data_IF_818639028497
#
_entry.id   IF_818639028497
#
_cell.length_a   1.000
_cell.length_b   1.000
_cell.length_c   1.000
_cell.angle_alpha   90.00
_cell.angle_beta   90.00
_cell.angle_gamma   90.00
#
_symmetry.space_group_name_H-M   'P 1'
#
loop_
_entity.id
_entity.type
_entity.pdbx_description
1 polymer ?
#
# COMPACT_ATOMS: atom_id res chain seq x y z
N UNK A 1 34.01 -51.91 -19.45
CA UNK A 1 33.75 -51.10 -19.63
C UNK A 1 32.68 -50.06 -19.83
N UNK A 2 32.22 -49.08 -18.75
CA UNK A 2 30.88 -48.21 -19.16
C UNK A 2 29.65 -48.70 -18.70
N UNK A 3 29.06 -48.09 -18.05
CA UNK A 3 28.66 -46.36 -17.19
C UNK A 3 27.64 -46.46 -16.63
N UNK A 4 27.87 -46.39 -15.21
CA UNK A 4 26.67 -45.92 -14.07
C UNK A 4 26.03 -44.88 -14.37
N UNK A 5 24.79 -44.34 -15.10
CA UNK A 5 24.63 -43.45 -14.73
C UNK A 5 23.54 -42.71 -13.70
N UNK A 6 24.15 -41.90 -12.54
CA UNK A 6 23.81 -41.79 -11.69
C UNK A 6 22.85 -39.80 -11.69
N UNK A 7 21.63 -40.09 -12.11
CA UNK A 7 20.20 -39.06 -11.93
C UNK A 7 20.55 -38.44 -10.62
N UNK A 8 21.50 -37.12 -10.30
CA UNK A 8 21.36 -36.11 -9.80
C UNK A 8 19.80 -35.25 -9.66
N UNK A 9 18.97 -35.51 -8.99
CA UNK A 9 18.18 -35.12 -8.84
C UNK A 9 18.37 -33.86 -8.02
N UNK A 10 18.75 -32.28 -8.64
CA UNK A 10 18.61 -30.92 -7.85
C UNK A 10 17.51 -30.87 -7.51
N UNK A 11 17.21 -30.83 -6.16
CA UNK A 11 16.19 -30.40 -5.37
C UNK A 11 16.59 -28.83 -5.31
N UNK A 12 15.60 -27.97 -6.32
CA UNK A 12 16.11 -26.60 -6.13
C UNK A 12 15.49 -25.90 -5.14
N UNK A 13 16.64 -25.79 -3.89
CA UNK A 13 15.68 -24.63 -2.57
C UNK A 13 15.49 -23.47 -3.01
N UNK A 14 13.78 -23.33 -3.46
CA UNK A 14 13.33 -22.47 -4.14
C UNK A 14 13.80 -21.42 -2.90
N UNK A 15 14.66 -20.71 -2.47
CA UNK A 15 14.39 -19.39 -1.58
C UNK A 15 13.24 -18.58 -1.60
N UNK A 16 12.38 -18.29 -1.01
CA UNK A 16 11.20 -17.37 -0.73
C UNK A 16 11.89 -16.26 -0.24
N UNK A 17 12.39 -15.57 -1.06
CA UNK A 17 12.51 -13.80 -1.29
C UNK A 17 11.50 -13.50 -0.67
N UNK A 18 11.70 -13.39 1.22
CA UNK A 18 10.36 -12.38 1.83
C UNK A 18 10.50 -10.90 0.99
N UNK A 19 9.65 -10.87 -0.20
CA UNK A 19 9.85 -9.26 -0.45
C UNK A 19 8.98 -8.29 0.72
N UNK A 20 10.17 -7.62 1.31
CA UNK A 20 9.55 -6.62 2.15
C UNK A 20 8.73 -5.74 1.39
N UNK A 21 7.72 -5.66 2.64
CA UNK A 21 6.68 -4.85 1.66
C UNK A 21 7.33 -2.88 1.45
N UNK A 22 7.30 -2.64 0.72
CA UNK A 22 7.66 -1.45 0.11
C UNK A 22 6.42 -0.69 1.25
N UNK A 23 6.71 -0.19 1.41
CA UNK A 23 5.24 1.26 2.56
C UNK A 23 5.43 2.48 1.79
N UNK A 24 4.32 3.12 2.44
CA UNK A 24 4.27 4.48 1.30
C UNK A 24 5.00 5.16 2.47
N UNK A 25 4.59 6.51 1.97
CA UNK A 25 4.69 7.77 3.02
C UNK A 25 3.85 8.48 3.29
N UNK A 26 4.07 8.43 4.65
CA UNK A 26 2.37 9.01 5.36
C UNK A 26 2.48 10.63 4.92
N UNK A 27 1.07 11.40 3.73
CA UNK A 27 0.79 12.35 3.58
C UNK A 27 -0.55 12.55 4.40
N UNK A 28 -0.92 13.56 5.00
CA UNK A 28 -1.84 14.21 6.19
C UNK A 28 -3.17 14.85 4.79
N UNK A 29 -2.56 15.44 3.99
CA UNK A 29 -3.46 16.03 2.56
C UNK A 29 -3.73 15.45 1.69
N UNK A 30 -3.34 14.12 2.01
CA UNK A 30 -4.05 12.43 0.87
C UNK A 30 -4.70 11.74 1.78
N UNK A 31 -3.64 11.09 2.91
CA UNK A 31 -4.31 9.92 3.64
C UNK A 31 -5.55 9.76 4.52
N UNK A 32 -6.20 8.90 4.04
CA UNK A 32 -7.76 8.69 5.00
C UNK A 32 -7.68 8.81 6.52
N UNK A 33 -7.97 8.85 7.63
CA UNK A 33 -8.10 7.97 8.58
C UNK A 33 -8.82 6.69 8.00
N UNK A 34 -8.56 5.69 8.29
CA UNK A 34 -8.91 4.62 8.24
C UNK A 34 -8.98 3.48 10.02
N UNK A 35 -10.48 3.39 10.23
CA UNK A 35 -10.33 1.90 11.16
C UNK A 35 -10.82 0.85 10.49
N UNK A 36 -9.97 -0.09 11.02
CA UNK A 36 -10.25 -1.54 10.56
C UNK A 36 -10.83 -2.42 11.59
N UNK A 37 -11.18 -3.52 11.78
CA UNK A 37 -11.59 -4.45 13.27
C UNK A 37 -10.49 -5.36 12.70
N UNK A 38 -9.94 -5.27 14.53
CA UNK A 38 -8.62 -6.05 15.14
C UNK A 38 -9.06 -7.68 15.00
N UNK A 39 -10.40 -7.87 14.83
CA UNK A 39 -10.74 -9.45 14.67
C UNK A 39 -10.19 -9.70 13.63
N UNK A 40 -10.63 -8.76 12.37
CA UNK A 40 -9.96 -9.29 10.97
C UNK A 40 -8.68 -8.92 10.60
N UNK A 41 -7.91 -8.37 10.94
CA UNK A 41 -6.90 -8.01 11.14
C UNK A 41 -6.03 -7.77 12.49
N UNK A 42 -5.21 -8.25 13.58
CA UNK A 42 -4.94 -8.47 14.16
C UNK A 42 -3.88 -7.61 14.58
N UNK A 43 -3.04 -7.03 13.60
CA UNK A 43 -1.54 -6.90 13.40
C UNK A 43 -2.09 -5.00 12.27
N UNK A 44 -1.18 -4.03 12.46
CA UNK A 44 -1.21 -3.00 11.38
C UNK A 44 -0.52 -3.74 10.29
N UNK A 45 0.01 -4.73 10.22
CA UNK A 45 0.99 -5.11 8.61
C UNK A 45 -0.13 -6.10 7.96
N UNK A 46 -1.29 -6.65 9.11
CA UNK A 46 -1.69 -7.41 8.18
C UNK A 46 -2.69 -6.68 7.44
N UNK A 47 -3.11 -5.35 8.01
CA UNK A 47 -3.95 -5.00 6.98
C UNK A 47 -3.12 -3.63 6.12
N UNK A 48 -2.48 -3.78 5.99
CA UNK A 48 -1.58 -2.94 5.61
C UNK A 48 -0.98 -3.90 3.91
N UNK A 49 -1.07 -5.02 4.55
CA UNK A 49 -0.66 -6.32 3.31
C UNK A 49 -1.87 -6.24 2.84
N UNK A 50 -3.04 -6.48 2.97
CA UNK A 50 -4.48 -6.96 2.34
C UNK A 50 -4.92 -6.02 1.95
N UNK A 51 -4.63 -4.11 2.54
CA UNK A 51 -5.43 -3.40 1.61
C UNK A 51 -4.24 -3.01 0.31
N UNK A 52 -3.11 -3.29 0.16
CA UNK A 52 -1.36 -3.13 -0.48
C UNK A 52 -2.64 -4.15 -1.82
N UNK A 53 -3.04 -5.41 -1.34
CA UNK A 53 -3.50 -6.16 -2.48
C UNK A 53 -4.56 -5.79 -2.77
N UNK A 54 -5.86 -5.46 -2.25
CA UNK A 54 -7.49 -4.95 -2.78
C UNK A 54 -6.37 -3.51 -4.12
N UNK A 55 -5.31 -2.80 -3.32
CA UNK A 55 -5.10 -1.33 -3.92
C UNK A 55 -4.66 -1.90 -5.92
N UNK A 56 -3.71 -2.70 -5.49
CA UNK A 56 -3.53 -3.03 -6.89
C UNK A 56 -4.58 -3.89 -7.50
N UNK A 57 -5.17 -4.92 -7.25
CA UNK A 57 -6.71 -5.13 -7.82
C UNK A 57 -7.36 -3.64 -8.10
N UNK A 58 -7.62 -2.69 -7.67
CA UNK A 58 -8.50 -1.60 -8.12
C UNK A 58 -7.45 -0.77 -9.41
N UNK A 59 -6.59 -0.65 -9.16
CA UNK A 59 -5.62 0.17 -10.25
C UNK A 59 -5.05 -0.26 -11.35
N UNK A 60 -4.58 -1.89 -11.24
CA UNK A 60 -4.02 -2.71 -12.12
C UNK A 60 -5.06 -2.99 -13.34
N UNK A 61 -6.59 -3.19 -13.53
CA UNK A 61 -7.36 -3.57 -14.65
C UNK A 61 -7.47 -1.91 -15.22
N UNK A 62 -7.11 -0.56 -14.44
CA UNK A 62 -7.61 0.53 -15.10
C UNK A 62 -6.05 1.09 -15.48
N UNK A 63 -5.02 0.33 -15.56
CA UNK A 63 -3.92 0.51 -16.64
C UNK A 63 -2.75 1.70 -15.58
N UNK A 64 -2.76 1.76 -14.61
CA UNK A 64 -2.32 2.07 -13.35
C UNK A 64 -1.49 2.10 -12.12
N UNK A 65 -0.39 2.81 -12.52
CA UNK A 65 1.07 2.48 -11.13
C UNK A 65 -0.47 2.67 -9.95
N UNK A 66 -0.22 1.66 -9.30
CA UNK A 66 -0.95 2.21 -7.85
C UNK A 66 0.23 2.63 -6.83
N UNK A 67 -0.38 3.63 -5.87
CA UNK A 67 0.26 4.87 -4.72
C UNK A 67 -0.63 4.24 -3.78
N UNK A 68 0.20 3.57 -2.81
CA UNK A 68 0.10 2.57 -1.45
C UNK A 68 0.68 3.86 -0.10
N UNK A 69 0.19 4.39 0.12
CA UNK A 69 0.22 4.58 1.39
C UNK A 69 -0.38 3.92 2.84
N UNK A 70 0.34 3.04 3.42
CA UNK A 70 -0.01 2.27 4.27
C UNK A 70 1.08 1.99 5.56
N UNK A 71 1.55 2.30 6.55
CA UNK A 71 3.29 2.04 6.93
C UNK A 71 2.60 1.71 8.34
N UNK A 72 2.88 0.16 8.67
CA UNK A 72 2.62 -0.57 9.46
C UNK A 72 3.52 -0.38 10.80
N UNK A 73 4.38 0.40 11.27
CA UNK A 73 4.81 1.15 13.05
C UNK A 73 3.95 2.22 13.31
N UNK A 74 2.32 2.37 12.88
CA UNK A 74 1.63 3.00 13.15
C UNK A 74 0.92 1.76 14.16
N UNK A 75 0.46 2.76 15.44
CA UNK A 75 -0.51 1.78 16.26
C UNK A 75 -2.09 1.93 15.49
N UNK A 76 -2.28 0.95 15.31
CA UNK A 76 -3.68 0.56 15.05
C UNK A 76 -4.72 0.47 16.08
N UNK A 77 -5.95 0.04 15.52
CA UNK A 77 -6.85 -0.13 14.48
C UNK A 77 -7.26 0.87 13.66
N UNK A 78 -7.01 2.11 14.02
CA UNK A 78 -7.57 3.45 13.53
C UNK A 78 -5.84 3.77 13.23
N UNK A 79 -5.63 3.96 11.43
CA UNK A 79 -4.30 4.60 11.02
C UNK A 79 -4.53 5.25 9.70
N UNK A 80 -3.51 6.05 9.14
CA UNK A 80 -3.54 6.69 8.39
C UNK A 80 -3.39 5.68 6.88
N UNK A 81 -4.27 5.72 5.95
CA UNK A 81 -3.95 5.02 4.72
C UNK A 81 -4.35 5.87 3.53
N UNK A 82 -3.95 5.56 2.41
CA UNK A 82 -4.38 5.76 0.71
C UNK A 82 -3.91 4.76 0.23
N UNK A 83 -5.25 4.66 -0.84
CA UNK A 83 -5.36 3.66 -2.01
C UNK A 83 -5.48 4.91 -3.51
N UNK A 84 -4.38 4.78 -4.34
CA UNK A 84 -4.20 5.27 -5.39
C UNK A 84 -3.58 5.00 -6.54
N UNK A 85 -3.81 5.66 -7.96
CA UNK A 85 -3.75 5.06 -8.97
C UNK A 85 -3.20 6.25 -10.03
N UNK A 86 -1.85 6.17 -10.62
CA UNK A 86 -0.97 6.78 -11.37
C UNK A 86 -1.44 6.32 -12.98
N UNK A 87 -2.15 7.20 -13.98
CA UNK A 87 -2.44 6.91 -15.37
C UNK A 87 -1.00 6.08 -15.75
N UNK A 88 -0.80 5.17 -16.16
CA UNK A 88 0.47 4.44 -17.00
C UNK A 88 0.66 5.48 -18.17
N UNK A 89 1.54 5.60 -19.19
CA UNK A 89 2.04 5.97 -20.72
C UNK A 89 1.62 4.58 -21.04
N UNK A 90 1.62 4.58 -22.71
CA UNK A 90 1.84 3.35 -23.72
C UNK A 90 2.41 2.26 -23.71
N UNK A 91 3.25 3.16 -23.15
CA UNK A 91 5.03 1.84 -22.98
C UNK A 91 4.98 1.23 -21.16
N UNK A 92 3.60 1.75 -20.60
CA UNK A 92 3.49 0.81 -19.22
C UNK A 92 4.05 1.78 -18.31
N UNK A 93 5.35 2.58 -18.58
CA UNK A 93 6.05 3.60 -17.48
C UNK A 93 4.70 4.65 -16.67
N UNK A 94 4.96 4.98 -16.21
CA UNK A 94 4.51 6.22 -14.99
C UNK A 94 5.66 7.14 -14.86
N UNK A 95 4.81 8.59 -14.50
CA UNK A 95 5.89 9.89 -14.02
C UNK A 95 4.99 10.58 -12.95
N UNK A 96 6.00 10.42 -11.78
CA UNK A 96 6.19 10.77 -10.46
C UNK A 96 5.22 12.05 -10.96
N UNK A 97 4.12 12.69 -9.91
CA UNK A 97 4.10 13.83 -10.09
C UNK A 97 2.27 14.38 -10.74
N UNK A 98 2.40 13.19 -11.49
CA UNK A 98 0.90 13.56 -12.20
C UNK A 98 -0.40 12.93 -11.36
N UNK A 99 -1.22 13.28 -12.03
CA UNK A 99 -2.71 13.71 -11.16
C UNK A 99 -2.62 11.87 -10.80
N UNK A 100 -3.05 12.00 -9.23
CA UNK A 100 -3.38 10.79 -8.31
C UNK A 100 -5.06 10.79 -8.95
N UNK A 101 -5.80 9.60 -8.93
CA UNK A 101 -6.90 8.65 -8.63
C UNK A 101 -7.09 8.32 -7.72
N UNK A 102 -8.17 9.06 -6.62
CA UNK A 102 -8.06 7.88 -5.69
C UNK A 102 -9.16 7.26 -5.28
N UNK A 103 -8.61 5.71 -5.58
CA UNK A 103 -9.62 4.72 -4.70
C UNK A 103 -9.78 4.51 -3.79
N UNK A 104 -9.07 5.19 -2.60
CA UNK A 104 -9.12 4.77 -0.99
C UNK A 104 -10.85 4.35 -0.76
N UNK A 105 -11.86 5.25 -0.77
CA UNK A 105 -12.98 4.62 -0.52
C UNK A 105 -13.25 3.56 -1.12
N UNK A 106 -13.14 3.19 -2.47
CA UNK A 106 -13.49 1.85 -3.20
C UNK A 106 -12.55 0.56 -2.33
N UNK A 107 -11.59 1.11 -2.03
CA UNK A 107 -10.58 -0.19 -1.34
C UNK A 107 -10.70 -0.75 0.35
N UNK A 108 -11.40 0.51 0.85
CA UNK A 108 -11.69 0.80 1.84
C UNK A 108 -12.41 -0.58 2.40
N UNK A 109 -13.91 -0.24 1.26
CA UNK A 109 -15.69 -1.12 1.40
C UNK A 109 -14.88 -1.97 0.95
N UNK A 110 -13.91 -2.73 0.02
CA UNK A 110 -13.87 -4.37 -0.48
C UNK A 110 -12.77 -4.99 0.85
N UNK A 111 -12.18 -3.99 1.62
CA UNK A 111 -11.45 -4.84 2.57
C UNK A 111 -12.47 -5.01 4.03
N UNK A 112 -13.55 -4.60 3.93
CA UNK A 112 -14.59 -3.94 5.19
C UNK A 112 -14.10 -3.51 6.52
N UNK A 113 -13.20 -2.41 5.99
CA UNK A 113 -12.84 -1.10 7.01
C UNK A 113 -13.85 0.37 6.63
N UNK A 114 -13.29 0.99 7.82
CA UNK A 114 -14.44 2.23 7.58
C UNK A 114 -13.97 3.52 7.42
N UNK A 115 -14.01 4.62 6.26
CA UNK A 115 -13.54 5.90 6.60
C UNK A 115 -14.11 6.46 8.22
N UNK A 116 -13.01 7.23 8.93
CA UNK A 116 -13.34 7.92 10.08
C UNK A 116 -13.09 9.51 9.89
N UNK A 117 -11.94 9.54 9.20
CA UNK A 117 -11.44 10.90 8.67
C UNK A 117 -11.37 10.97 7.22
N UNK A 118 -11.09 12.25 7.05
CA UNK A 118 -11.40 12.76 5.65
C UNK A 118 -9.30 13.49 5.94
N UNK A 119 -8.73 13.15 4.50
CA UNK A 119 -7.46 13.99 4.44
C UNK A 119 -7.85 15.45 4.96
N UNK A 120 -6.65 15.50 5.24
CA UNK A 120 -6.60 16.99 5.82
C UNK A 120 -6.42 18.24 4.80
N UNK A 121 -7.24 19.31 4.79
CA UNK A 121 -7.26 20.71 4.02
C UNK A 121 -5.48 20.93 4.07
N UNK A 122 -5.19 21.33 2.95
CA UNK A 122 -3.63 21.76 3.16
C UNK A 122 -3.32 22.91 4.51
N UNK A 123 -3.87 24.19 4.53
CA UNK A 123 -4.08 25.29 5.10
C UNK A 123 -3.88 24.40 6.64
N UNK A 124 -4.97 23.20 7.15
CA UNK A 124 -5.23 22.63 8.57
C UNK A 124 -3.79 21.54 8.42
N UNK A 125 -3.06 21.00 7.75
CA UNK A 125 -1.87 20.72 7.56
C UNK A 125 -0.50 21.60 7.38
N UNK A 126 -0.78 22.35 7.12
CA UNK A 126 0.68 23.15 7.44
C UNK A 126 0.68 23.77 8.90
N UNK A 127 -0.61 24.02 9.53
CA UNK A 127 -0.73 24.70 11.15
C UNK A 127 -0.41 23.31 11.40
N UNK A 128 -0.63 22.35 11.17
CA UNK A 128 -0.03 20.64 12.06
C UNK A 128 1.56 20.82 11.84
N UNK A 129 1.92 20.32 10.74
CA UNK A 129 3.00 20.72 10.57
C UNK A 129 4.33 21.91 11.21
N UNK A 130 4.07 22.86 11.23
CA UNK A 130 4.55 23.86 12.55
C UNK A 130 4.55 22.98 13.78
N UNK A 131 4.11 22.21 14.43
CA UNK A 131 4.11 21.54 16.13
C UNK A 131 4.51 20.17 15.79
N UNK A 132 4.94 19.44 14.63
CA UNK A 132 5.40 18.10 14.17
C UNK A 132 5.89 18.19 12.49
N UNK A 133 7.13 18.62 12.85
CA UNK A 133 8.16 18.89 11.45
C UNK A 133 8.40 18.04 10.31
N UNK A 134 7.86 16.41 10.92
CA UNK A 134 8.00 15.28 10.10
C UNK A 134 6.89 14.74 9.69
N UNK A 135 5.39 15.71 9.45
CA UNK A 135 4.39 15.57 8.85
C UNK A 135 4.60 15.89 7.54
N UNK A 136 4.49 15.05 6.43
CA UNK A 136 3.92 15.49 5.00
C UNK A 136 2.68 16.31 4.82
N UNK A 137 2.90 17.23 3.94
CA UNK A 137 1.86 18.52 3.45
C UNK A 137 2.41 18.54 2.24
#
# INVERSE_FOLDING_TARGET
MYFQSTFIVLCSLASVAFAVMSQGNLNFTRDYIVAYSPTLFNRTEDFCRAFRVVCVEIAGPKNEHHQLDCVFPQKGPRIHAFCGGIAKNPTGGWTRGQPVFDHTPEAVKKIHAMIEGQPMGKTACLKFKKKHSAVVC
#
